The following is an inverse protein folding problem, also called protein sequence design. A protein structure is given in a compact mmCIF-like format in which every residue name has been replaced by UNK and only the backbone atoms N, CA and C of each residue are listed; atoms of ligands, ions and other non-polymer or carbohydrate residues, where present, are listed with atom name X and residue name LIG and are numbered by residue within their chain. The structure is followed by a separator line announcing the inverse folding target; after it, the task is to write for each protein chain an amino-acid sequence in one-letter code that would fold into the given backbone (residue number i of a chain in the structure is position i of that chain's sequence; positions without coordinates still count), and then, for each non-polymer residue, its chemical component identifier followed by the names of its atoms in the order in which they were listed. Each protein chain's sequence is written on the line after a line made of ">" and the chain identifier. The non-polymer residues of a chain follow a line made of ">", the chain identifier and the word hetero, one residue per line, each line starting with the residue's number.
data_IF_646238737159
#
_entry.id   IF_646238737159
#
_cell.length_a   1.000
_cell.length_b   1.000
_cell.length_c   1.000
_cell.angle_alpha   90.00
_cell.angle_beta   90.00
_cell.angle_gamma   90.00
#
_symmetry.space_group_name_H-M   'P 1'
#
loop_
_entity.id
_entity.type
_entity.pdbx_description
1 polymer ?
#
# COMPACT_ATOMS: atom_id res chain seq x y z
N UNK A 1 -10.59 -5.96 -15.96
CA UNK A 1 -9.06 -6.69 -15.65
C UNK A 1 -8.64 -7.06 -14.47
N UNK A 2 -7.80 -8.28 -14.78
CA UNK A 2 -8.08 -9.38 -13.19
C UNK A 2 -6.27 -8.81 -13.03
N UNK A 3 -5.75 -7.92 -12.31
CA UNK A 3 -4.40 -7.27 -11.80
C UNK A 3 -4.49 -8.11 -10.33
N UNK A 4 -3.05 -8.35 -9.76
CA UNK A 4 -2.94 -8.46 -8.82
C UNK A 4 -2.29 -7.14 -8.45
N UNK A 5 -2.11 -6.39 -7.23
CA UNK A 5 -1.72 -5.47 -6.43
C UNK A 5 -0.64 -5.69 -5.41
N UNK A 6 0.01 -4.92 -5.73
CA UNK A 6 1.41 -5.01 -4.63
C UNK A 6 1.33 -3.48 -4.22
N UNK A 7 0.88 -3.83 -2.62
CA UNK A 7 1.37 -3.12 -1.56
C UNK A 7 3.07 -2.81 -1.23
N UNK A 8 3.69 -1.77 -1.22
CA UNK A 8 4.78 -1.43 -0.41
C UNK A 8 5.30 -0.85 0.38
N UNK A 9 5.89 -0.92 1.80
CA UNK A 9 5.87 0.27 2.65
C UNK A 9 7.37 0.23 3.15
N UNK A 10 7.89 1.31 2.85
CA UNK A 10 9.26 1.54 3.61
C UNK A 10 9.10 2.58 4.00
N UNK A 11 9.93 2.60 5.58
CA UNK A 11 10.49 3.79 6.33
C UNK A 11 11.65 3.65 6.57
N UNK A 12 12.32 5.01 6.28
CA UNK A 12 13.72 5.89 6.86
C UNK A 12 14.55 4.98 5.42
N UNK A 13 14.16 4.61 4.34
CA UNK A 13 14.50 3.97 2.98
C UNK A 13 14.49 2.48 3.48
N UNK A 14 14.22 1.95 4.60
CA UNK A 14 14.03 0.38 4.69
C UNK A 14 12.97 0.01 4.75
N UNK A 15 12.45 -0.68 3.02
CA UNK A 15 11.17 -1.51 2.99
C UNK A 15 10.56 -2.69 4.33
N UNK A 16 9.72 -2.02 5.01
CA UNK A 16 9.22 -3.05 6.21
C UNK A 16 8.43 -4.03 5.96
N UNK A 17 7.38 -3.58 4.30
CA UNK A 17 6.60 -4.48 4.01
C UNK A 17 6.44 -4.37 2.08
N UNK A 18 5.80 -5.39 1.89
CA UNK A 18 5.76 -5.77 0.80
C UNK A 18 4.55 -7.15 0.38
N UNK A 19 3.61 -6.92 -0.06
CA UNK A 19 2.67 -8.02 -0.22
C UNK A 19 1.80 -7.70 -1.44
N UNK A 20 1.19 -8.90 -1.90
CA UNK A 20 0.43 -8.83 -3.51
C UNK A 20 -0.84 -9.50 -2.94
N UNK A 21 -2.07 -8.85 -3.10
CA UNK A 21 -3.30 -9.04 -3.55
C UNK A 21 -3.53 -9.76 -4.77
N UNK A 22 -4.50 -11.01 -4.73
CA UNK A 22 -4.61 -11.44 -5.86
C UNK A 22 -6.29 -11.42 -5.76
N UNK A 23 -7.20 -11.92 -6.61
CA UNK A 23 -8.75 -11.89 -6.79
C UNK A 23 -9.23 -13.33 -6.58
N UNK A 24 -9.26 -13.18 -5.03
CA UNK A 24 -9.39 -14.88 -4.44
C UNK A 24 -10.25 -15.43 -3.46
N UNK A 25 -11.71 -15.25 -4.07
CA UNK A 25 -13.15 -15.43 -3.48
C UNK A 25 -13.42 -16.23 -4.67
N UNK A 26 -14.23 -17.31 -3.82
CA UNK A 26 -15.50 -18.32 -5.06
C UNK A 26 -15.90 -17.91 -6.00
N UNK A 27 -15.97 -16.49 -6.21
CA UNK A 27 -16.31 -15.61 -7.57
C UNK A 27 -15.37 -15.33 -8.32
N UNK A 28 -14.26 -15.07 -7.63
CA UNK A 28 -13.14 -14.25 -8.38
C UNK A 28 -12.78 -13.09 -8.33
N UNK A 29 -13.79 -12.46 -7.06
CA UNK A 29 -14.14 -11.14 -6.95
C UNK A 29 -12.73 -10.27 -6.38
N UNK A 30 -11.87 -10.99 -5.70
CA UNK A 30 -10.65 -10.57 -5.09
C UNK A 30 -11.08 -9.89 -3.68
N UNK A 31 -10.40 -9.30 -2.42
CA UNK A 31 -10.66 -8.50 -1.34
C UNK A 31 -10.88 -7.51 -1.59
N UNK A 32 -12.58 -7.24 -1.08
CA UNK A 32 -12.94 -6.51 -0.99
C UNK A 32 -12.07 -4.82 -0.52
N UNK A 33 -11.28 -5.03 0.77
CA UNK A 33 -10.80 -4.71 1.41
C UNK A 33 -9.35 -5.36 1.78
N UNK A 34 -8.50 -4.59 2.20
CA UNK A 34 -7.22 -5.24 3.15
C UNK A 34 -6.28 -3.94 4.15
N UNK A 35 -6.16 -4.58 5.06
CA UNK A 35 -5.95 -4.64 5.98
C UNK A 35 -4.33 -4.71 6.86
N UNK A 36 -3.42 -4.00 6.97
CA UNK A 36 -1.59 -3.90 7.60
C UNK A 36 -1.51 -3.49 8.46
N UNK A 37 -1.14 -3.75 9.55
CA UNK A 37 -0.04 -2.90 10.08
C UNK A 37 1.55 -3.48 10.37
N UNK A 38 1.48 -2.19 10.15
CA UNK A 38 3.15 -2.50 10.57
C UNK A 38 3.51 -1.51 11.56
N UNK A 39 4.49 -2.43 12.97
CA UNK A 39 5.70 -1.73 13.70
C UNK A 39 6.47 -0.93 13.31
N UNK A 40 6.38 0.21 14.00
CA UNK A 40 7.59 1.54 13.94
C UNK A 40 7.86 2.22 14.95
N UNK A 41 8.55 2.08 15.82
CA UNK A 41 9.40 2.89 16.59
C UNK A 41 9.16 4.62 17.14
N UNK A 42 8.74 4.62 17.91
CA UNK A 42 7.75 6.59 18.30
C UNK A 42 9.28 7.40 17.56
N UNK A 43 9.49 7.95 16.96
CA UNK A 43 10.23 9.14 16.28
C UNK A 43 9.96 9.78 15.26
N UNK A 44 10.34 10.67 14.72
CA UNK A 44 10.73 11.01 13.00
C UNK A 44 11.19 10.33 11.88
N UNK A 45 10.20 10.28 10.66
CA UNK A 45 10.28 9.04 9.85
C UNK A 45 10.17 9.38 8.71
N UNK A 46 10.93 9.39 7.54
CA UNK A 46 10.08 9.16 6.45
C UNK A 46 9.60 8.07 5.86
N UNK A 47 8.41 8.27 5.44
CA UNK A 47 7.37 6.97 4.98
C UNK A 47 7.18 7.21 3.48
N UNK A 48 7.84 6.06 2.83
CA UNK A 48 6.89 5.98 1.43
C UNK A 48 6.25 4.92 1.27
N UNK A 49 4.86 4.95 0.73
CA UNK A 49 3.95 4.35 0.70
C UNK A 49 3.56 3.97 -1.25
N UNK A 50 3.77 2.60 -1.59
CA UNK A 50 3.02 2.62 -2.91
C UNK A 50 2.27 1.34 -2.89
N UNK A 51 1.03 1.54 -3.77
CA UNK A 51 0.18 0.87 -4.41
C UNK A 51 0.19 0.45 -5.50
N UNK A 52 0.55 -0.96 -6.32
CA UNK A 52 0.71 -0.99 -7.85
C UNK A 52 0.27 -2.20 -8.24
N UNK A 53 -0.37 -2.26 -9.56
CA UNK A 53 -0.47 -3.20 -10.37
C UNK A 53 0.65 -4.17 -10.25
N UNK A 54 0.64 -5.38 -10.00
CA UNK A 54 1.48 -6.46 -9.98
C UNK A 54 1.64 -6.43 -12.03
N UNK A 55 2.68 -6.97 -12.04
CA UNK A 55 3.24 -7.63 -13.61
C UNK A 55 1.48 -7.43 -14.27
N UNK A 56 1.39 -7.37 -15.18
CA UNK A 56 0.28 -7.20 -15.75
C UNK A 56 0.39 -8.18 -16.80
N UNK A 57 -0.70 -9.06 -17.08
CA UNK A 57 0.07 -10.09 -18.73
C UNK A 57 0.41 -8.70 -19.85
N UNK A 58 1.37 -9.86 -20.30
CA UNK A 58 1.98 -8.54 -21.64
C UNK A 58 1.67 -7.88 -22.46
N UNK A 59 0.41 -8.05 -22.41
CA UNK A 59 -0.70 -7.46 -23.66
C UNK A 59 -1.24 -6.36 -23.08
N UNK A 60 -1.06 -5.75 -21.76
CA UNK A 60 -1.85 -4.71 -20.63
C UNK A 60 -1.54 -3.96 -20.37
N UNK A 61 -1.58 -2.48 -21.08
CA UNK A 61 -1.31 -1.35 -20.75
C UNK A 61 -0.48 -0.83 -19.51
N UNK A 62 -0.15 0.34 -19.68
CA UNK A 62 1.12 1.19 -18.67
C UNK A 62 0.65 0.74 -16.83
N UNK A 63 0.87 0.06 -16.05
CA UNK A 63 1.03 -0.82 -14.31
C UNK A 63 0.38 0.50 -13.50
N UNK A 64 -1.06 0.69 -13.24
CA UNK A 64 -0.89 2.08 -12.51
C UNK A 64 -0.47 1.79 -11.66
N UNK A 65 0.39 2.90 -10.79
CA UNK A 65 1.11 3.32 -9.33
C UNK A 65 0.58 4.49 -8.76
N UNK A 66 0.14 4.40 -7.31
CA UNK A 66 -0.20 5.28 -6.13
C UNK A 66 0.97 5.26 -5.25
N UNK A 67 1.46 6.56 -4.74
CA UNK A 67 2.59 6.40 -3.97
C UNK A 67 2.30 7.99 -3.45
N UNK A 68 2.58 7.29 -2.05
CA UNK A 68 2.63 8.50 -1.00
C UNK A 68 3.59 8.62 -0.20
N UNK A 69 4.41 9.68 -0.23
CA UNK A 69 6.02 10.30 0.94
C UNK A 69 5.37 11.18 1.59
N UNK A 70 5.55 10.87 2.82
CA UNK A 70 5.36 11.86 4.12
C UNK A 70 6.69 11.67 4.74
N UNK A 71 7.19 12.99 5.18
CA UNK A 71 7.63 12.81 6.73
C UNK A 71 6.60 13.38 7.91
N UNK A 72 6.67 12.55 8.91
CA UNK A 72 5.95 12.48 10.15
C UNK A 72 6.65 12.10 11.48
N UNK A 73 6.23 12.88 12.50
CA UNK A 73 6.18 12.46 14.09
C UNK A 73 5.40 11.17 14.56
N UNK A 74 5.61 10.17 15.13
CA UNK A 74 4.82 9.14 15.09
C UNK A 74 5.39 8.88 16.86
N UNK A 75 4.33 9.52 17.68
CA UNK A 75 4.32 9.43 19.51
C UNK A 75 3.71 8.33 19.64
N UNK A 76 4.73 7.95 20.79
CA UNK A 76 4.48 7.08 21.24
C UNK A 76 2.51 6.42 22.06
N UNK A 77 2.40 5.50 21.12
CA UNK A 77 0.78 5.05 20.91
C UNK A 77 0.15 5.21 19.93
N UNK A 78 0.56 6.61 19.15
CA UNK A 78 -0.09 7.21 17.73
C UNK A 78 0.24 5.94 16.79
N UNK A 79 -1.27 5.36 16.45
CA UNK A 79 -0.73 4.59 14.75
C UNK A 79 -1.94 5.49 13.45
N UNK A 80 -1.01 6.28 13.28
CA UNK A 80 -1.76 7.06 12.41
C UNK A 80 -1.96 5.93 10.66
N UNK A 81 -3.19 6.08 9.87
CA UNK A 81 -3.98 5.68 9.28
C UNK A 81 -3.46 6.13 7.44
N UNK A 82 -3.53 5.02 7.00
CA UNK A 82 -3.20 5.07 5.49
C UNK A 82 -4.12 4.25 4.94
N UNK A 83 -5.08 5.36 4.25
CA UNK A 83 -6.07 4.47 3.20
C UNK A 83 -5.87 4.92 2.49
N UNK A 84 -6.74 3.81 1.54
CA UNK A 84 -6.26 3.91 -0.41
C UNK A 84 -7.97 3.82 -0.51
N UNK A 85 -7.74 4.54 -1.67
CA UNK A 85 -9.48 3.81 -2.80
C UNK A 85 -9.56 4.89 -3.97
N UNK A 86 -9.96 4.33 -5.23
CA UNK A 86 -9.75 4.28 -6.48
C UNK A 86 -9.86 6.25 -6.63
N UNK A 87 -10.77 6.26 -6.30
CA UNK A 87 -11.28 7.85 -6.42
C UNK A 87 -10.10 9.19 -5.82
N UNK A 88 -9.35 8.27 -4.68
CA UNK A 88 -8.70 9.60 -3.64
C UNK A 88 -6.80 9.18 -3.71
N UNK A 89 -6.91 7.80 -3.66
CA UNK A 89 -5.51 7.27 -3.98
C UNK A 89 -5.01 7.49 -2.37
N UNK A 90 -4.16 7.37 -2.17
CA UNK A 90 -3.29 6.92 -0.72
C UNK A 90 -3.50 8.37 0.06
N UNK A 91 -3.98 7.96 1.36
CA UNK A 91 -3.79 9.20 1.82
C UNK A 91 -3.93 9.23 3.58
N UNK A 92 -3.05 10.05 4.06
CA UNK A 92 -2.84 9.94 5.78
C UNK A 92 -3.59 10.25 5.81
N UNK A 93 -4.16 9.59 7.32
CA UNK A 93 -5.07 10.43 8.34
C UNK A 93 -4.76 10.30 9.87
#
# INVERSE_FOLDING_TARGET
>A
RRVQSVLTVTVDGQRILRKSYSPGGLRGDGPTFAYEEVPVTPGRHRLEVTLADGHADRDALTPRRWTLERDLEIRAGQAPLIEFSEDAGLRLR
#
